data_IF_275736576541
#
_entry.id   IF_275736576541
#
_cell.length_a   1.000
_cell.length_b   1.000
_cell.length_c   1.000
_cell.angle_alpha   90.00
_cell.angle_beta   90.00
_cell.angle_gamma   90.00
#
_symmetry.space_group_name_H-M   'P 1'
#
loop_
_entity.id
_entity.type
_entity.pdbx_description
1 polymer ?
#
# COMPACT_ATOMS: atom_id res chain seq x y z
N UNK A 1 -34.31 11.71 -4.20
CA UNK A 1 -33.23 12.95 -3.50
C UNK A 1 -32.27 11.68 -3.81
N UNK A 2 -31.32 12.43 -3.82
CA UNK A 2 -29.38 11.96 -4.15
C UNK A 2 -29.58 12.73 -2.54
N UNK A 3 -28.80 12.04 -1.39
CA UNK A 3 -28.49 12.31 -0.27
C UNK A 3 -26.85 12.77 -0.61
N UNK A 4 -27.14 14.23 -0.01
CA UNK A 4 -26.12 15.23 -0.85
C UNK A 4 -25.01 14.82 0.65
N UNK A 5 -25.03 14.13 1.38
CA UNK A 5 -23.87 13.72 2.69
C UNK A 5 -23.08 12.67 1.64
N UNK A 6 -23.28 12.09 0.27
CA UNK A 6 -22.44 10.60 -0.29
C UNK A 6 -21.05 11.79 -0.47
N UNK A 7 -20.81 12.77 -0.96
CA UNK A 7 -19.99 13.79 -1.33
C UNK A 7 -19.49 14.99 -0.62
N UNK A 8 -19.78 14.95 0.65
CA UNK A 8 -19.04 15.45 1.45
C UNK A 8 -17.96 14.92 2.04
N UNK A 9 -16.47 15.21 0.91
CA UNK A 9 -15.42 14.19 1.47
C UNK A 9 -15.66 14.12 3.31
N UNK A 10 -15.81 12.86 3.27
CA UNK A 10 -15.72 11.95 4.80
C UNK A 10 -14.40 12.85 5.00
N UNK A 11 -14.58 13.21 6.18
CA UNK A 11 -13.10 13.85 6.97
C UNK A 11 -12.06 12.24 7.02
N UNK A 12 -10.95 12.25 6.14
CA UNK A 12 -9.93 10.98 6.38
C UNK A 12 -9.85 10.30 7.49
N UNK A 13 -9.95 10.92 8.26
CA UNK A 13 -10.33 10.20 10.15
C UNK A 13 -10.97 9.70 10.19
N UNK A 14 -12.61 9.81 10.02
CA UNK A 14 -13.50 9.10 9.90
C UNK A 14 -13.48 7.81 8.77
N UNK A 15 -13.48 7.87 7.60
CA UNK A 15 -13.13 7.09 6.42
C UNK A 15 -11.78 5.79 7.48
N UNK A 16 -10.93 6.38 8.16
CA UNK A 16 -9.75 5.15 8.63
C UNK A 16 -10.90 4.49 9.81
N UNK A 17 -11.52 5.61 10.56
CA UNK A 17 -12.47 4.91 11.80
C UNK A 17 -13.24 3.47 11.09
N UNK A 18 -13.90 4.00 10.24
CA UNK A 18 -15.09 3.15 9.46
C UNK A 18 -14.52 2.20 9.00
N UNK A 19 -13.11 1.85 8.44
CA UNK A 19 -12.35 1.12 7.58
C UNK A 19 -12.12 0.05 8.96
N UNK A 20 -11.22 0.16 10.23
CA UNK A 20 -10.93 -0.35 11.38
C UNK A 20 -11.80 -0.91 12.30
N UNK A 21 -13.56 -0.50 11.76
CA UNK A 21 -14.24 -1.04 12.47
C UNK A 21 -14.98 -2.37 10.97
N UNK A 22 -14.90 -2.63 10.35
CA UNK A 22 -14.97 -3.48 9.14
C UNK A 22 -14.26 -4.05 8.19
N UNK A 23 -14.61 -5.38 9.12
CA UNK A 23 -14.19 -6.28 8.10
C UNK A 23 -14.68 -6.96 6.87
N UNK A 24 -15.53 -5.82 6.27
CA UNK A 24 -16.41 -6.71 5.49
C UNK A 24 -15.54 -7.02 3.86
N UNK A 25 -15.39 -8.31 3.98
CA UNK A 25 -14.95 -8.75 2.40
C UNK A 25 -15.56 -8.05 1.07
N UNK A 26 -15.89 -7.64 0.30
CA UNK A 26 -16.47 -6.98 -0.18
C UNK A 26 -15.88 -7.78 -1.83
N UNK A 27 -17.04 -8.04 -2.93
CA UNK A 27 -16.73 -8.95 -3.83
C UNK A 27 -15.26 -8.40 -4.86
N UNK A 28 -14.83 -7.05 -4.61
CA UNK A 28 -14.00 -6.30 -5.50
C UNK A 28 -12.97 -5.99 -4.28
N UNK A 29 -12.73 -6.50 -3.15
CA UNK A 29 -11.57 -6.72 -2.32
C UNK A 29 -10.40 -7.01 -2.51
N UNK A 30 -10.00 -7.83 -4.03
CA UNK A 30 -8.84 -8.23 -4.59
C UNK A 30 -8.31 -7.21 -5.60
N UNK A 31 -9.56 -6.37 -6.19
CA UNK A 31 -9.44 -5.58 -7.71
C UNK A 31 -8.77 -4.20 -6.69
N UNK A 32 -7.54 -3.71 -7.22
CA UNK A 32 -6.91 -2.27 -6.72
C UNK A 32 -6.76 -2.17 -8.68
N UNK A 33 -7.87 -0.77 -8.17
CA UNK A 33 -8.33 -0.14 -9.62
C UNK A 33 -6.79 1.11 -9.83
N UNK A 34 -6.38 0.93 -8.69
CA UNK A 34 -5.54 1.79 -8.32
C UNK A 34 -3.73 2.02 -8.95
N UNK A 35 -3.84 0.45 -8.97
CA UNK A 35 -2.64 -0.30 -9.14
C UNK A 35 -2.54 -0.70 -10.88
N UNK A 36 -3.58 -0.61 -11.52
CA UNK A 36 -3.64 -0.35 -12.98
C UNK A 36 -2.71 0.40 -13.58
N UNK A 37 -1.48 0.39 -13.86
CA UNK A 37 -0.42 1.53 -14.55
C UNK A 37 -0.97 1.14 -15.98
N UNK A 38 -2.18 2.15 -16.59
CA UNK A 38 -2.04 2.22 -17.85
C UNK A 38 -2.20 3.49 -18.06
N UNK A 39 -0.85 3.52 -19.22
CA UNK A 39 -0.16 4.41 -19.34
C UNK A 39 -1.37 6.18 -19.77
N UNK A 40 -2.34 5.41 -20.22
CA UNK A 40 -3.16 6.36 -20.95
C UNK A 40 -4.11 7.36 -19.64
N UNK A 41 -4.30 6.26 -19.23
CA UNK A 41 -4.74 6.39 -17.69
C UNK A 41 -3.97 7.79 -16.53
N UNK A 42 -2.61 7.05 -16.81
CA UNK A 42 -1.90 8.30 -15.72
C UNK A 42 -1.91 9.39 -16.57
N UNK A 43 -1.67 9.62 -17.97
CA UNK A 43 -1.56 10.51 -18.63
C UNK A 43 -2.76 11.62 -18.31
N UNK A 44 -3.87 11.08 -18.72
CA UNK A 44 -5.31 11.49 -17.78
C UNK A 44 -5.17 11.84 -16.29
N UNK A 45 -4.31 11.66 -15.74
CA UNK A 45 -4.53 11.64 -14.21
C UNK A 45 -3.70 13.15 -14.16
N UNK A 46 -2.62 12.90 -14.70
CA UNK A 46 -1.53 14.33 -15.12
C UNK A 46 -2.13 15.69 -15.70
N UNK A 47 -3.03 14.98 -16.83
CA UNK A 47 -3.73 16.49 -17.63
C UNK A 47 -4.80 17.03 -16.51
N UNK A 48 -5.41 16.84 -15.43
CA UNK A 48 -6.31 16.98 -14.92
C UNK A 48 -5.73 17.15 -13.00
N UNK A 49 -4.55 17.06 -13.11
CA UNK A 49 -3.76 17.39 -11.50
C UNK A 49 -4.01 18.49 -11.01
N UNK A 50 -4.10 19.14 -11.45
CA UNK A 50 -4.03 20.91 -11.66
C UNK A 50 -5.04 22.20 -11.48
N UNK A 51 -5.00 22.86 -10.99
CA UNK A 51 -5.53 24.16 -11.53
C UNK A 51 -6.29 24.34 -12.68
N UNK A 52 -5.61 24.13 -14.04
CA UNK A 52 -5.59 23.96 -15.11
C UNK A 52 -5.51 23.05 -15.85
N UNK A 53 -6.71 22.79 -16.46
CA UNK A 53 -6.51 21.49 -16.86
C UNK A 53 -5.76 21.37 -18.47
N UNK A 54 -4.64 20.78 -18.18
CA UNK A 54 -3.90 20.55 -19.35
C UNK A 54 -4.08 19.61 -20.88
N UNK A 55 -5.23 19.40 -20.52
CA UNK A 55 -6.04 17.87 -21.63
C UNK A 55 -6.70 19.22 -23.20
N UNK A 56 -6.16 18.44 -23.79
CA UNK A 56 -6.74 19.35 -25.05
C UNK A 56 -8.50 19.16 -25.20
N UNK A 57 -9.37 20.25 -25.01
CA UNK A 57 -10.78 20.18 -25.39
C UNK A 57 -11.08 20.32 -27.14
N UNK A 58 -11.73 18.97 -27.36
CA UNK A 58 -12.11 18.38 -28.54
C UNK A 58 -13.57 19.27 -28.89
N UNK A 59 -13.72 20.10 -30.05
CA UNK A 59 -14.65 21.27 -30.37
C UNK A 59 -15.68 19.97 -30.91
N UNK A 60 -15.42 19.31 -31.93
CA UNK A 60 -16.70 18.47 -32.48
C UNK A 60 -16.86 17.63 -31.42
N UNK A 61 -16.76 16.88 -30.83
CA UNK A 61 -16.81 15.77 -29.81
C UNK A 61 -17.88 16.65 -28.36
N UNK A 62 -17.31 17.89 -27.97
CA UNK A 62 -17.81 18.64 -27.10
C UNK A 62 -19.46 19.32 -27.93
N UNK A 63 -19.53 19.06 -28.88
CA UNK A 63 -20.77 19.26 -29.48
C UNK A 63 -21.82 18.34 -29.70
N UNK A 64 -21.22 17.50 -29.93
CA UNK A 64 -22.09 16.39 -29.93
C UNK A 64 -22.71 15.74 -28.79
N UNK A 65 -21.42 15.49 -27.24
CA UNK A 65 -22.37 15.56 -26.31
C UNK A 65 -22.71 16.53 -25.67
N UNK A 66 -22.75 17.94 -26.09
CA UNK A 66 -23.29 19.27 -25.58
C UNK A 66 -22.75 19.41 -24.21
N UNK A 67 -21.54 18.89 -23.77
CA UNK A 67 -20.64 19.35 -22.86
C UNK A 67 -18.88 19.28 -23.29
N UNK A 68 -18.14 20.12 -22.42
CA UNK A 68 -16.61 20.01 -22.68
C UNK A 68 -16.53 18.56 -22.49
N UNK A 69 -16.06 18.14 -23.95
CA UNK A 69 -14.56 16.76 -23.78
C UNK A 69 -13.55 17.14 -24.02
N UNK A 70 -12.56 16.55 -23.43
CA UNK A 70 -11.13 16.55 -23.59
C UNK A 70 -10.49 14.99 -24.05
N UNK A 71 -9.69 15.30 -24.80
CA UNK A 71 -8.74 13.99 -25.10
C UNK A 71 -7.48 14.21 -24.82
N UNK A 72 -7.35 12.56 -24.44
CA UNK A 72 -6.28 12.24 -23.44
C UNK A 72 -5.06 11.60 -25.47
N UNK A 73 -3.75 11.57 -25.60
CA UNK A 73 -3.25 11.39 -26.68
C UNK A 73 -2.16 10.15 -26.53
N UNK A 74 -1.99 9.21 -26.18
CA UNK A 74 -0.96 8.49 -25.90
C UNK A 74 -0.20 8.69 -27.37
N UNK A 75 1.10 9.41 -27.76
CA UNK A 75 1.97 9.29 -29.41
C UNK A 75 2.67 8.73 -29.77
N UNK A 76 2.82 7.70 -28.37
CA UNK A 76 3.67 6.65 -28.58
C UNK A 76 2.82 4.96 -29.40
N UNK A 77 1.99 4.90 -28.87
CA UNK A 77 1.08 4.29 -29.03
C UNK A 77 -0.11 4.22 -30.29
N UNK A 78 -0.58 5.29 -30.28
CA UNK A 78 -1.33 5.81 -31.04
C UNK A 78 -3.01 5.73 -30.12
N UNK A 79 -3.01 5.25 -28.81
CA UNK A 79 -4.06 5.11 -28.04
C UNK A 79 -4.78 6.25 -27.64
N UNK A 80 -5.98 6.53 -27.09
CA UNK A 80 -6.70 7.97 -27.46
C UNK A 80 -7.87 7.62 -26.32
N UNK A 81 -7.68 8.47 -25.35
CA UNK A 81 -8.93 8.60 -24.09
C UNK A 81 -10.33 9.91 -24.47
N UNK A 82 -11.18 9.64 -24.26
CA UNK A 82 -12.31 11.02 -24.29
C UNK A 82 -12.47 10.93 -22.35
N UNK A 83 -12.40 11.83 -21.71
CA UNK A 83 -12.61 12.49 -20.54
C UNK A 83 -13.66 13.15 -20.74
N UNK A 84 -14.52 13.67 -19.55
CA UNK A 84 -15.55 13.83 -19.39
C UNK A 84 -15.46 14.70 -18.47
N UNK A 85 -16.14 16.22 -17.82
CA UNK A 85 -16.42 16.07 -16.45
C UNK A 85 -17.49 16.12 -16.33
N UNK A 86 -18.10 15.53 -15.12
CA UNK A 86 -18.80 15.52 -14.63
C UNK A 86 -19.79 16.94 -13.45
N UNK A 87 -21.05 16.45 -13.34
CA UNK A 87 -21.24 17.93 -11.99
C UNK A 87 -20.90 18.94 -11.13
N UNK A 88 -19.95 17.90 -10.48
CA UNK A 88 -18.86 18.54 -9.68
C UNK A 88 -17.69 18.60 -10.16
N UNK A 89 -17.68 18.33 -10.99
CA UNK A 89 -16.07 18.66 -12.03
C UNK A 89 -15.27 17.50 -11.85
N UNK A 90 -15.56 16.18 -11.62
CA UNK A 90 -14.60 15.31 -11.61
C UNK A 90 -14.38 14.81 -12.57
N UNK A 91 -13.05 14.01 -13.26
CA UNK A 91 -13.30 14.01 -14.75
C UNK A 91 -13.33 12.07 -14.92
N UNK A 92 -14.09 11.74 -15.92
CA UNK A 92 -14.28 10.20 -15.99
C UNK A 92 -14.05 10.57 -17.46
N UNK A 93 -12.94 8.88 -17.68
CA UNK A 93 -12.47 8.08 -18.68
C UNK A 93 -13.55 7.50 -19.68
N UNK A 94 -14.19 8.13 -20.59
CA UNK A 94 -15.67 7.53 -20.75
C UNK A 94 -15.57 6.41 -22.23
N UNK A 95 -14.35 6.67 -22.68
CA UNK A 95 -13.96 5.90 -24.15
C UNK A 95 -12.51 6.17 -24.05
N UNK A 96 -11.88 4.37 -24.82
CA UNK A 96 -10.57 4.25 -25.10
C UNK A 96 -10.64 3.52 -26.39
N UNK A 97 -10.06 4.11 -27.04
CA UNK A 97 -9.46 3.24 -28.40
C UNK A 97 -8.33 3.64 -28.86
N UNK A 98 -8.13 3.25 -30.31
CA UNK A 98 -7.06 3.42 -31.45
C UNK A 98 -7.19 4.50 -31.91
N UNK A 99 -6.22 5.47 -32.30
CA UNK A 99 -6.25 6.48 -33.38
C UNK A 99 -7.32 6.33 -34.63
N UNK A 100 -7.28 5.12 -35.03
CA UNK A 100 -8.29 5.03 -36.38
C UNK A 100 -9.66 4.71 -35.52
N UNK A 101 -10.29 4.25 -34.54
CA UNK A 101 -11.42 3.94 -33.89
C UNK A 101 -11.88 5.24 -33.41
N UNK A 102 -11.00 6.25 -32.91
CA UNK A 102 -11.16 7.50 -32.70
C UNK A 102 -11.63 8.29 -33.88
N UNK A 103 -11.10 8.11 -35.08
CA UNK A 103 -11.42 9.00 -36.02
C UNK A 103 -12.71 8.24 -36.82
N UNK A 104 -12.96 6.83 -36.53
CA UNK A 104 -14.34 6.51 -37.36
C UNK A 104 -15.47 7.15 -37.12
N UNK A 105 -15.79 7.73 -36.35
CA UNK A 105 -17.09 7.97 -35.77
C UNK A 105 -18.29 7.27 -34.76
N UNK A 106 -17.71 6.25 -34.79
CA UNK A 106 -18.22 5.17 -33.98
C UNK A 106 -17.82 5.79 -32.10
N UNK A 107 -16.94 6.28 -31.72
CA UNK A 107 -17.25 7.07 -30.86
C UNK A 107 -17.97 8.29 -30.38
N UNK A 108 -18.54 8.81 -31.47
CA UNK A 108 -19.34 9.90 -31.50
C UNK A 108 -20.41 9.21 -31.01
N UNK A 109 -20.97 8.36 -31.54
CA UNK A 109 -22.51 7.61 -31.11
C UNK A 109 -22.46 7.51 -29.87
N UNK A 110 -21.21 7.15 -29.37
CA UNK A 110 -20.93 6.63 -27.48
C UNK A 110 -21.41 7.93 -26.90
N UNK A 111 -20.81 8.78 -26.97
CA UNK A 111 -20.63 10.31 -26.60
C UNK A 111 -21.78 11.50 -26.86
N UNK A 112 -23.10 10.70 -27.56
CA UNK A 112 -24.28 11.78 -27.81
C UNK A 112 -24.46 11.76 -26.96
N UNK A 113 -25.28 13.14 -26.71
CA UNK A 113 -26.06 14.16 -25.58
C UNK A 113 -27.39 13.07 -25.26
N UNK A 114 -27.38 12.23 -25.78
CA UNK A 114 -29.08 11.39 -25.99
C UNK A 114 -28.67 10.05 -25.15
N UNK A 115 -27.46 9.81 -25.34
CA UNK A 115 -26.98 8.90 -24.58
C UNK A 115 -26.20 9.31 -23.30
N UNK A 116 -26.15 10.45 -23.33
CA UNK A 116 -25.73 10.45 -21.39
C UNK A 116 -25.75 9.32 -20.64
N UNK A 117 -26.96 8.76 -20.39
CA UNK A 117 -27.05 7.61 -19.50
C UNK A 117 -26.22 6.09 -19.36
N UNK A 118 -25.73 6.64 -20.80
CA UNK A 118 -24.82 5.26 -20.99
C UNK A 118 -23.18 5.53 -20.94
N UNK A 119 -22.71 6.60 -20.71
CA UNK A 119 -21.44 6.55 -20.66
C UNK A 119 -21.04 7.74 -19.27
N UNK A 120 -21.77 8.21 -18.57
CA UNK A 120 -21.73 8.95 -17.62
C UNK A 120 -21.91 8.54 -16.47
N UNK A 121 -20.96 8.29 -15.31
CA UNK A 121 -20.99 7.97 -14.21
C UNK A 121 -22.39 7.27 -13.75
N UNK A 122 -22.63 6.16 -12.80
CA UNK A 122 -23.75 5.66 -12.47
C UNK A 122 -23.88 5.75 -10.70
N UNK A 123 -24.45 5.42 -10.20
CA UNK A 123 -24.08 5.42 -8.50
C UNK A 123 -23.57 4.19 -8.62
N UNK A 124 -23.01 3.06 -8.87
CA UNK A 124 -22.19 2.24 -8.55
C UNK A 124 -20.96 2.39 -9.22
N UNK A 125 -20.61 3.47 -9.92
CA UNK A 125 -19.54 3.97 -10.26
C UNK A 125 -18.88 4.90 -9.02
N UNK A 126 -20.12 5.55 -8.48
CA UNK A 126 -19.73 6.31 -7.74
C UNK A 126 -19.28 5.79 -6.19
N UNK A 127 -19.89 4.36 -5.82
CA UNK A 127 -19.36 3.66 -5.08
C UNK A 127 -17.99 3.09 -5.31
N UNK A 128 -17.77 2.50 -6.16
CA UNK A 128 -16.50 2.05 -6.24
C UNK A 128 -15.17 3.46 -6.21
N UNK A 129 -15.68 4.55 -6.93
CA UNK A 129 -14.41 5.40 -6.42
C UNK A 129 -14.99 6.17 -5.08
N UNK A 130 -16.29 6.06 -4.67
CA UNK A 130 -15.85 6.10 -2.36
C UNK A 130 -14.78 5.15 -2.08
N UNK A 131 -15.00 3.73 -2.17
CA UNK A 131 -14.79 2.95 -1.74
C UNK A 131 -12.99 3.17 -2.26
N UNK A 132 -12.30 3.36 -3.76
CA UNK A 132 -11.12 3.56 -3.62
C UNK A 132 -10.18 4.56 -3.02
N UNK A 133 -10.90 5.80 -3.21
CA UNK A 133 -10.54 7.25 -2.24
C UNK A 133 -9.97 6.43 -0.71
N UNK A 134 -11.15 5.78 -0.03
CA UNK A 134 -11.36 5.02 1.71
C UNK A 134 -9.84 4.21 1.50
N UNK A 135 -9.93 3.47 0.21
CA UNK A 135 -8.82 2.66 0.33
C UNK A 135 -7.65 3.36 0.68
N UNK A 136 -7.45 4.57 -0.53
CA UNK A 136 -5.89 5.21 -0.71
C UNK A 136 -5.47 5.86 0.41
N UNK A 137 -6.57 6.20 0.92
CA UNK A 137 -6.57 7.13 2.84
C UNK A 137 -6.20 6.13 3.51
N UNK A 138 -6.43 4.98 3.69
CA UNK A 138 -5.73 4.04 4.17
C UNK A 138 -4.49 3.14 3.97
N UNK A 139 -4.18 3.16 3.35
CA UNK A 139 -2.63 3.11 2.17
C UNK A 139 -2.10 4.01 2.60
N UNK A 140 -1.96 5.37 2.29
CA UNK A 140 -1.27 6.55 2.94
C UNK A 140 -1.29 6.70 4.50
N UNK A 141 -2.23 6.31 5.32
CA UNK A 141 -2.30 6.01 6.64
C UNK A 141 -1.13 4.98 7.09
N UNK A 142 -1.35 3.50 6.61
CA UNK A 142 -0.28 2.76 6.66
C UNK A 142 1.31 2.94 5.79
N UNK A 143 1.21 4.05 5.27
CA UNK A 143 2.45 4.80 4.69
C UNK A 143 3.09 5.05 5.86
N UNK A 144 2.19 6.22 6.22
CA UNK A 144 3.11 7.12 7.51
C UNK A 144 3.30 6.65 8.69
N UNK A 145 2.24 5.64 8.91
CA UNK A 145 2.82 4.79 10.20
C UNK A 145 4.18 3.57 9.95
N UNK A 146 4.33 3.50 8.90
CA UNK A 146 5.66 2.48 8.81
C UNK A 146 6.62 3.18 8.89
N UNK A 147 7.03 4.33 7.60
CA UNK A 147 7.93 5.78 7.75
C UNK A 147 8.05 6.31 9.17
N UNK A 148 7.35 6.89 9.95
CA UNK A 148 7.25 7.08 11.28
C UNK A 148 8.04 6.04 12.27
N UNK A 149 7.54 4.72 12.18
CA UNK A 149 7.91 3.65 13.03
C UNK A 149 9.44 3.49 12.62
N UNK A 150 9.83 3.64 11.23
CA UNK A 150 11.23 2.91 10.63
C UNK A 150 12.11 4.66 11.22
N UNK A 151 11.58 5.75 11.20
CA UNK A 151 12.62 6.63 11.77
C UNK A 151 12.73 6.67 13.31
N UNK A 152 12.23 6.39 13.54
CA UNK A 152 11.84 6.12 15.42
C UNK A 152 13.13 4.97 15.43
N UNK A 153 12.94 3.47 15.12
CA UNK A 153 13.87 2.82 15.13
C UNK A 153 15.26 3.17 14.99
N UNK A 154 15.22 4.03 13.62
CA UNK A 154 16.58 4.47 13.25
C UNK A 154 17.19 5.07 14.37
N UNK A 155 16.62 6.45 14.37
CA UNK A 155 16.91 7.39 15.67
C UNK A 155 17.32 6.79 16.68
N UNK A 156 16.84 5.78 17.52
CA UNK A 156 16.88 4.96 18.68
C UNK A 156 18.50 4.40 18.65
N UNK A 157 18.63 3.53 17.03
CA UNK A 157 19.95 2.93 16.87
C UNK A 157 20.91 3.82 17.08
N UNK A 158 20.70 4.53 16.34
CA UNK A 158 22.13 5.54 16.41
C UNK A 158 22.17 6.57 17.75
N UNK A 159 20.99 6.72 18.58
CA UNK A 159 21.02 7.02 19.90
C UNK A 159 21.77 6.23 20.76
N UNK A 160 21.62 4.90 20.44
CA UNK A 160 22.03 3.97 21.81
C UNK A 160 23.72 3.86 21.18
N UNK A 161 24.15 3.49 19.84
CA UNK A 161 25.52 3.79 19.62
C UNK A 161 26.31 5.10 20.06
N UNK A 162 25.97 5.94 20.73
CA UNK A 162 26.17 7.24 21.18
C UNK A 162 26.44 7.65 23.04
N UNK A 163 25.66 6.64 23.31
CA UNK A 163 25.27 7.39 24.60
C UNK A 163 25.44 6.02 25.57
N UNK A 164 25.57 5.74 26.36
CA UNK A 164 25.01 4.04 27.27
C UNK A 164 24.15 4.41 28.59
N UNK A 165 23.35 4.98 28.11
CA UNK A 165 22.34 5.00 28.35
C UNK A 165 20.96 4.89 27.39
N UNK A 166 20.25 3.78 27.83
CA UNK A 166 19.14 3.29 26.81
C UNK A 166 18.04 3.00 27.36
N UNK A 167 16.99 4.31 26.81
CA UNK A 167 15.88 3.98 28.12
C UNK A 167 14.41 4.98 27.16
N UNK A 168 15.21 5.63 26.04
CA UNK A 168 14.19 6.81 25.55
C UNK A 168 12.84 6.05 24.73
N UNK A 169 11.70 6.01 25.74
CA UNK A 169 10.96 5.46 24.82
C UNK A 169 10.23 6.67 23.98
N UNK A 170 10.16 6.08 22.66
CA UNK A 170 10.16 7.30 21.50
C UNK A 170 8.50 6.95 21.46
N UNK A 171 7.58 8.05 21.33
CA UNK A 171 6.43 8.02 20.67
C UNK A 171 6.27 8.02 19.40
N UNK A 172 5.11 6.87 18.91
CA UNK A 172 4.89 6.98 17.49
C UNK A 172 3.38 8.26 17.51
N UNK A 173 3.91 9.02 15.90
CA UNK A 173 3.32 10.05 16.05
C UNK A 173 1.96 9.23 14.85
N UNK A 174 1.12 8.84 15.51
CA UNK A 174 0.01 7.64 14.82
C UNK A 174 -1.25 8.94 14.20
N UNK A 175 -1.23 9.26 13.21
CA UNK A 175 -2.13 10.06 12.68
C UNK A 175 -3.93 9.77 12.70
N UNK A 176 -4.25 8.92 13.86
CA UNK A 176 -5.69 8.99 13.99
C UNK A 176 -6.12 8.45 15.15
N UNK A 177 -6.80 9.15 15.54
CA UNK A 177 -7.26 8.83 16.99
C UNK A 177 -8.68 7.82 16.77
N UNK A 178 -8.88 7.21 17.74
CA UNK A 178 -10.35 6.18 18.27
C UNK A 178 -11.17 6.61 19.17
N UNK A 179 -12.31 7.02 18.63
CA UNK A 179 -13.57 7.69 19.52
C UNK A 179 -12.93 9.06 19.98
N UNK A 180 -12.38 9.58 19.13
CA UNK A 180 -11.82 11.28 19.21
C UNK A 180 -10.66 11.32 20.51
N UNK A 181 -10.03 9.72 20.75
CA UNK A 181 -8.87 10.11 21.63
C UNK A 181 -7.61 9.64 20.78
N UNK A 182 -6.58 10.19 21.38
CA UNK A 182 -4.93 10.27 20.85
C UNK A 182 -4.73 8.29 20.83
N UNK A 183 -4.08 7.69 19.91
CA UNK A 183 -3.40 6.72 20.36
C UNK A 183 -1.77 6.98 20.77
N UNK A 184 -1.82 5.78 21.64
CA UNK A 184 -0.75 6.10 22.55
C UNK A 184 0.10 4.67 22.09
N UNK A 185 1.31 4.82 21.13
CA UNK A 185 2.19 3.87 20.82
C UNK A 185 3.24 4.13 20.82
N UNK A 186 4.30 3.21 21.20
CA UNK A 186 5.44 3.85 21.39
C UNK A 186 6.64 2.96 20.54
N UNK A 187 8.23 3.10 20.56
CA UNK A 187 9.48 2.00 20.56
C UNK A 187 10.08 2.37 21.10
N UNK A 188 10.66 1.17 22.07
CA UNK A 188 11.93 1.84 22.77
C UNK A 188 13.07 0.70 22.66
N UNK A 189 14.42 1.29 22.32
CA UNK A 189 15.44 0.45 22.16
C UNK A 189 16.19 0.57 23.30
N UNK A 190 16.79 -0.82 23.61
CA UNK A 190 17.68 -1.36 24.45
C UNK A 190 18.84 -2.23 23.98
N UNK A 191 19.91 -1.84 24.57
CA UNK A 191 21.18 -2.62 24.21
C UNK A 191 20.91 -3.97 25.00
N UNK A 192 21.31 -5.30 24.40
CA UNK A 192 21.51 -6.55 24.95
C UNK A 192 22.78 -6.62 25.81
N UNK A 193 22.34 -6.10 27.26
CA UNK A 193 23.52 -6.34 28.26
C UNK A 193 24.23 -7.63 28.48
N UNK A 194 24.02 -8.78 28.09
CA UNK A 194 24.37 -9.68 28.03
C UNK A 194 25.22 -10.81 26.98
N UNK A 195 25.69 -9.77 26.06
CA UNK A 195 26.36 -9.43 24.60
C UNK A 195 28.24 -9.14 24.84
N UNK A 196 28.68 -10.09 25.57
CA UNK A 196 30.54 -9.55 25.62
C UNK A 196 31.07 -9.33 24.14
N UNK A 197 30.48 -9.22 22.92
CA UNK A 197 30.92 -8.83 21.85
C UNK A 197 31.27 -8.00 21.21
N UNK A 198 31.69 -7.30 20.15
CA UNK A 198 32.23 -5.69 19.80
C UNK A 198 31.43 -5.21 19.38
N UNK A 199 30.32 -5.94 18.94
CA UNK A 199 28.95 -5.27 18.28
C UNK A 199 27.47 -5.57 18.84
N UNK A 200 27.14 -5.09 19.79
CA UNK A 200 26.06 -5.17 20.61
C UNK A 200 24.69 -5.27 19.70
N UNK A 201 24.10 -6.58 20.05
CA UNK A 201 22.50 -7.29 19.56
C UNK A 201 21.80 -5.89 19.94
N UNK A 202 20.78 -5.35 19.80
CA UNK A 202 19.73 -4.43 20.22
C UNK A 202 18.23 -5.02 20.52
N UNK A 203 17.72 -5.04 21.08
CA UNK A 203 16.56 -5.22 21.80
C UNK A 203 15.49 -4.09 21.15
N UNK A 204 14.39 -4.13 20.27
CA UNK A 204 13.77 -3.08 20.10
C UNK A 204 12.03 -3.55 20.74
N UNK A 205 11.21 -2.78 21.49
CA UNK A 205 10.25 -3.26 21.98
C UNK A 205 9.02 -2.32 21.03
N UNK A 206 8.09 -2.43 20.67
CA UNK A 206 6.87 -1.88 19.72
C UNK A 206 5.81 -2.08 21.03
N UNK A 207 5.24 -0.85 21.57
CA UNK A 207 4.22 -1.29 22.83
C UNK A 207 3.33 0.02 22.31
N UNK A 208 1.84 -1.20 22.26
CA UNK A 208 0.23 -0.12 22.00
C UNK A 208 -0.71 -0.49 23.03
N UNK A 209 -0.85 1.08 23.74
CA UNK A 209 -2.02 1.49 24.65
C UNK A 209 -3.11 1.36 24.70
N UNK A 210 -3.91 1.03 25.20
CA UNK A 210 -5.39 1.09 24.67
C UNK A 210 -6.12 0.67 26.47
N UNK A 211 -7.52 0.86 26.91
CA UNK A 211 -8.51 0.40 27.28
C UNK A 211 -8.86 -0.86 27.17
N UNK A 212 -8.88 -1.52 28.36
CA UNK A 212 -9.32 -3.08 28.73
C UNK A 212 -10.78 -3.55 27.75
N UNK A 213 -11.45 -2.32 28.08
CA UNK A 213 -12.74 -2.55 27.11
C UNK A 213 -12.42 -3.13 25.99
N UNK A 214 -11.84 -2.26 25.09
CA UNK A 214 -11.58 -2.72 23.79
C UNK A 214 -10.47 -3.56 23.43
N UNK A 215 -10.49 -4.58 23.96
CA UNK A 215 -9.45 -5.81 23.92
C UNK A 215 -9.89 -6.71 23.28
N UNK A 216 -11.36 -6.69 22.96
CA UNK A 216 -11.91 -7.47 21.87
C UNK A 216 -10.78 -7.83 20.37
N UNK A 217 -11.15 -8.67 19.38
CA UNK A 217 -10.83 -8.57 18.61
C UNK A 217 -10.74 -7.80 17.41
N UNK A 218 -12.54 -7.87 17.58
CA UNK A 218 -13.02 -6.62 16.25
C UNK A 218 -12.58 -5.28 16.91
N UNK A 219 -12.24 -4.69 17.88
CA UNK A 219 -12.00 -3.88 18.32
C UNK A 219 -11.04 -2.78 17.49
N UNK A 220 -11.01 -1.23 17.37
CA UNK A 220 -10.56 -0.88 16.31
C UNK A 220 -9.15 -0.83 16.75
N UNK A 221 -8.58 -1.13 18.54
CA UNK A 221 -7.24 -0.77 18.58
C UNK A 221 -6.76 -2.23 18.27
N UNK A 222 -7.46 -3.60 18.94
CA UNK A 222 -6.46 -4.98 18.03
C UNK A 222 -6.52 -4.86 16.33
N UNK A 223 -7.32 -4.06 15.47
CA UNK A 223 -7.13 -4.08 14.12
C UNK A 223 -5.74 -3.03 13.45
N UNK A 224 -5.68 -1.94 14.71
CA UNK A 224 -4.16 -0.92 14.91
C UNK A 224 -3.25 -1.69 15.17
N UNK A 225 -3.15 -2.64 16.64
CA UNK A 225 -2.31 -3.45 17.00
C UNK A 225 -2.11 -4.51 15.48
N UNK A 226 -2.64 -5.09 14.70
CA UNK A 226 -1.96 -6.19 13.35
C UNK A 226 -1.49 -5.10 12.78
N UNK A 227 -2.12 -3.70 12.60
CA UNK A 227 -1.17 -3.28 11.47
C UNK A 227 0.45 -2.84 12.12
N UNK A 228 0.10 -2.29 12.88
CA UNK A 228 1.34 -1.84 13.74
C UNK A 228 2.68 -3.11 13.62
N UNK A 229 2.23 -4.14 14.17
CA UNK A 229 2.71 -5.58 14.34
C UNK A 229 3.43 -5.99 12.73
N UNK A 230 2.36 -5.69 11.78
CA UNK A 230 3.08 -6.23 10.49
C UNK A 230 3.76 -5.48 10.18
N UNK A 231 3.47 -3.57 9.98
CA UNK A 231 4.87 -3.04 9.83
C UNK A 231 6.50 -3.02 10.67
N UNK A 232 6.19 -3.46 11.70
CA UNK A 232 7.45 -4.00 13.10
C UNK A 232 8.22 -5.01 12.39
N UNK A 233 7.43 -6.44 12.39
CA UNK A 233 7.94 -7.40 11.36
C UNK A 233 8.16 -7.11 10.26
N UNK A 234 7.95 -6.45 8.98
CA UNK A 234 8.31 -6.13 8.03
C UNK A 234 9.62 -5.32 8.03
N UNK A 235 10.06 -4.26 9.31
CA UNK A 235 10.84 -3.34 9.46
C UNK A 235 12.15 -4.34 9.89
N UNK A 236 11.74 -4.98 11.42
CA UNK A 236 12.63 -5.60 11.98
C UNK A 236 13.17 -7.38 11.28
N UNK A 237 12.43 -7.72 10.14
CA UNK A 237 12.48 -9.09 10.61
C UNK A 237 12.83 -10.35 11.43
N UNK A 238 12.11 -10.50 11.96
CA UNK A 238 12.12 -11.77 13.21
C UNK A 238 13.01 -12.92 12.29
N UNK A 239 13.92 -13.43 13.18
CA UNK A 239 14.80 -14.53 11.95
C UNK A 239 13.97 -16.08 11.56
N UNK A 240 12.73 -16.51 12.67
CA UNK A 240 11.78 -16.92 12.17
C UNK A 240 10.50 -16.62 11.97
N UNK A 241 10.50 -16.27 10.70
CA UNK A 241 8.78 -16.18 10.26
C UNK A 241 7.49 -16.77 11.08
N UNK A 242 7.85 -18.30 11.16
CA UNK A 242 6.82 -19.10 11.88
C UNK A 242 6.57 -18.71 13.59
N UNK A 243 7.60 -18.15 13.99
CA UNK A 243 7.61 -17.37 15.41
C UNK A 243 7.49 -15.79 14.98
N UNK A 244 6.40 -15.57 15.11
CA UNK A 244 6.49 -13.67 15.13
C UNK A 244 7.33 -13.03 16.35
N UNK A 245 7.57 -11.34 15.82
CA UNK A 245 7.81 -11.10 17.44
C UNK A 245 7.24 -11.59 18.92
N UNK A 246 8.18 -11.46 19.95
CA UNK A 246 7.13 -12.45 20.56
C UNK A 246 6.25 -11.21 21.21
N UNK A 247 5.21 -11.45 21.00
CA UNK A 247 3.87 -10.67 21.89
C UNK A 247 3.60 -11.07 23.54
N UNK A 248 3.81 -9.96 24.17
CA UNK A 248 3.43 -9.64 25.52
C UNK A 248 2.08 -8.92 25.70
N UNK A 249 1.07 -9.59 26.61
CA UNK A 249 -0.38 -8.01 27.18
C UNK A 249 0.23 -8.36 28.63
N UNK A 250 -0.14 -6.75 29.27
CA UNK A 250 0.02 -6.64 30.65
C UNK A 250 -1.37 -5.73 30.75
N UNK A 251 -2.02 -5.44 31.86
CA UNK A 251 -2.81 -4.96 32.33
C UNK A 251 -2.62 -3.88 33.25
N UNK A 252 -2.95 -2.71 33.61
CA UNK A 252 -2.88 -1.82 34.63
C UNK A 252 -4.04 -0.83 35.10
N UNK A 253 -3.70 -0.62 36.09
CA UNK A 253 -5.03 0.80 36.38
C UNK A 253 -4.02 2.47 35.89
N UNK A 254 -4.49 2.99 35.34
CA UNK A 254 -4.03 4.38 35.30
C UNK A 254 -4.48 5.63 36.40
N UNK A 255 -4.68 4.94 37.20
CA UNK A 255 -5.89 5.92 38.24
C UNK A 255 -7.03 6.56 37.58
N UNK A 256 -7.91 6.23 36.47
CA UNK A 256 -9.05 6.59 35.92
C UNK A 256 -9.34 5.47 35.29
N UNK A 257 -8.79 4.45 35.11
CA UNK A 257 -9.63 3.19 34.12
C UNK A 257 -8.67 2.01 34.19
N UNK A 258 -9.00 1.32 33.67
CA UNK A 258 -8.17 -0.31 33.64
C UNK A 258 -7.45 0.08 32.06
N UNK A 259 -6.24 0.01 32.10
CA UNK A 259 -5.74 0.05 30.85
C UNK A 259 -5.43 -1.59 30.34
N UNK A 260 -4.58 -1.81 29.02
CA UNK A 260 -4.10 -3.00 28.75
C UNK A 260 -2.54 -2.12 27.54
N UNK A 261 -1.62 -2.92 27.70
CA UNK A 261 -0.82 -2.92 26.66
C UNK A 261 -0.31 -4.29 26.13
N UNK A 262 -0.31 -3.89 24.86
CA UNK A 262 0.78 -5.10 23.99
C UNK A 262 1.94 -4.70 23.55
N UNK A 263 2.81 -5.59 23.71
CA UNK A 263 4.27 -5.37 23.43
C UNK A 263 4.47 -6.57 22.35
N UNK A 264 5.19 -5.79 21.39
CA UNK A 264 6.03 -7.07 20.61
C UNK A 264 7.70 -6.49 20.31
N UNK A 265 8.36 -7.85 20.80
CA UNK A 265 9.83 -7.12 20.86
C UNK A 265 10.31 -8.81 20.11
N UNK A 266 11.90 -7.78 19.69
CA UNK A 266 12.86 -8.23 18.18
C UNK A 266 14.12 -7.99 18.84
N UNK A 267 15.07 -8.88 18.91
CA UNK A 267 16.09 -8.75 18.88
C UNK A 267 16.90 -8.56 17.59
N UNK A 268 17.62 -7.11 17.19
CA UNK A 268 18.49 -6.77 15.95
C UNK A 268 19.72 -7.37 16.54
N UNK A 269 20.25 -8.18 15.47
CA UNK A 269 21.67 -8.89 14.93
C UNK A 269 22.30 -7.45 14.39
N UNK A 270 23.74 -7.34 14.51
CA UNK A 270 24.18 -6.53 13.35
C UNK A 270 24.09 -6.21 12.30
N UNK A 271 24.12 -7.27 11.85
CA UNK A 271 23.60 -7.05 10.26
C UNK A 271 22.06 -6.53 10.05
N UNK A 272 20.77 -6.78 10.59
CA UNK A 272 19.71 -6.21 10.99
C UNK A 272 19.93 -4.67 11.13
N UNK A 273 20.78 -4.02 12.20
CA UNK A 273 21.28 -2.88 12.25
C UNK A 273 22.03 -2.51 11.11
N UNK A 274 22.45 -2.83 10.33
CA UNK A 274 23.22 -2.67 8.70
C UNK A 274 21.85 -2.37 7.91
N UNK A 275 21.80 -3.48 7.89
CA UNK A 275 19.87 -3.44 6.73
C UNK A 275 19.19 -2.09 7.36
N UNK A 276 18.87 -1.74 7.98
CA UNK A 276 17.39 -1.00 8.43
C UNK A 276 17.96 0.43 8.46
N UNK A 277 19.20 0.44 9.02
CA UNK A 277 19.97 1.96 8.93
C UNK A 277 20.73 1.93 7.62
N UNK A 278 20.76 1.05 6.74
CA UNK A 278 20.91 1.48 5.03
C UNK A 278 20.28 2.44 4.38
N UNK A 279 20.73 3.35 3.99
CA UNK A 279 19.67 4.88 3.22
C UNK A 279 18.97 4.20 1.97
N UNK A 280 19.17 2.87 1.48
CA UNK A 280 18.66 2.25 0.44
C UNK A 280 17.64 1.41 1.12
N UNK A 281 17.03 1.44 2.10
CA UNK A 281 16.19 0.32 2.95
C UNK A 281 14.84 1.42 2.94
N UNK A 282 13.85 0.82 2.33
CA UNK A 282 12.43 1.08 2.28
C UNK A 282 12.62 3.19 1.68
N UNK A 283 13.46 3.41 0.73
CA UNK A 283 13.66 4.80 0.74
C UNK A 283 12.71 5.53 -0.52
N UNK A 284 11.69 4.25 -1.02
CA UNK A 284 10.17 5.09 -1.69
C UNK A 284 9.42 4.34 -1.15
N UNK A 285 7.78 5.11 -0.77
CA UNK A 285 6.82 4.97 0.13
C UNK A 285 6.18 3.83 -0.62
N UNK A 286 6.31 3.59 -1.62
CA UNK A 286 5.27 2.53 -2.63
C UNK A 286 6.05 1.22 -2.79
N UNK A 287 7.24 1.10 -2.56
CA UNK A 287 8.24 0.12 -1.79
C UNK A 287 7.86 -0.25 -0.89
N UNK A 288 7.57 0.62 0.11
CA UNK A 288 7.50 0.92 1.58
C UNK A 288 5.65 -0.22 1.77
N UNK A 289 4.88 0.25 0.59
CA UNK A 289 3.51 -0.28 0.48
C UNK A 289 3.26 -1.52 -0.11
N UNK A 290 4.47 -1.55 -0.52
CA UNK A 290 4.26 -3.00 -1.75
C UNK A 290 4.83 -4.35 -0.63
N UNK A 291 5.74 -3.79 -0.31
CA UNK A 291 6.21 -4.88 0.82
C UNK A 291 5.42 -5.19 1.98
N UNK A 292 4.72 -4.33 2.65
CA UNK A 292 3.62 -4.32 3.57
C UNK A 292 1.96 -5.39 2.70
N UNK A 293 2.09 -4.96 1.99
CA UNK A 293 0.49 -5.33 1.22
C UNK A 293 0.23 -6.88 1.26
N UNK A 294 1.16 -7.80 1.36
CA UNK A 294 1.44 -9.32 1.55
C UNK A 294 2.49 -9.81 2.76
N UNK A 295 1.98 -9.25 4.12
CA UNK A 295 2.85 -9.84 5.37
C UNK A 295 1.85 -11.22 5.78
N UNK A 296 1.95 -11.61 5.19
CA UNK A 296 2.29 -13.31 5.53
C UNK A 296 3.75 -13.26 5.29
N UNK A 297 4.65 -14.06 6.14
CA UNK A 297 5.74 -15.00 5.72
C UNK A 297 5.70 -14.99 4.18
N UNK A 298 7.04 -15.73 3.23
CA UNK A 298 6.87 -15.95 2.11
C UNK A 298 6.47 -17.75 2.63
N UNK A 299 5.39 -18.10 2.39
CA UNK A 299 4.51 -19.70 2.52
C UNK A 299 4.85 -20.16 1.17
N UNK A 300 5.30 -19.15 0.15
CA UNK A 300 5.48 -19.56 -1.37
C UNK A 300 6.95 -19.61 -1.90
N UNK A 301 7.53 -20.50 -2.69
CA UNK A 301 8.94 -19.78 -3.30
C UNK A 301 8.41 -19.01 -4.56
N UNK A 302 8.41 -17.88 -4.36
CA UNK A 302 8.63 -16.67 -6.01
C UNK A 302 9.22 -16.85 -6.97
N UNK A 303 8.82 -17.20 -8.72
CA UNK A 303 10.12 -16.90 -9.22
C UNK A 303 10.62 -15.46 -9.73
N UNK A 304 11.81 -15.44 -9.99
CA UNK A 304 12.61 -14.15 -10.25
C UNK A 304 13.45 -14.10 -11.66
N UNK A 305 13.80 -13.21 -12.34
CA UNK A 305 15.23 -13.60 -12.73
C UNK A 305 16.51 -13.57 -12.39
N UNK A 306 16.75 -15.36 -12.62
CA UNK A 306 18.32 -15.10 -12.41
C UNK A 306 19.21 -13.96 -11.72
N UNK A 307 19.48 -13.17 -12.67
CA UNK A 307 20.26 -12.26 -12.80
C UNK A 307 20.31 -11.14 -11.83
N UNK A 308 18.69 -11.01 -10.77
CA UNK A 308 18.49 -9.99 -9.83
C UNK A 308 18.48 -10.52 -8.65
N UNK A 309 18.96 -11.86 -8.41
CA UNK A 309 18.77 -13.02 -7.32
C UNK A 309 20.07 -12.61 -6.35
N UNK A 310 21.14 -12.49 -7.02
CA UNK A 310 23.03 -12.24 -6.07
C UNK A 310 22.78 -11.19 -5.88
N UNK A 311 22.44 -9.88 -6.33
CA UNK A 311 22.52 -7.92 -5.93
C UNK A 311 21.42 -8.47 -4.61
N UNK A 312 19.98 -8.76 -4.64
CA UNK A 312 18.51 -9.16 -3.63
C UNK A 312 19.50 -9.82 -2.62
N UNK A 313 20.37 -10.98 -3.05
CA UNK A 313 20.51 -11.50 -1.97
C UNK A 313 21.95 -10.61 -0.50
N UNK A 314 22.86 -10.26 -1.41
CA UNK A 314 23.77 -9.52 -1.18
C UNK A 314 23.44 -7.95 -0.75
N UNK A 315 22.63 -7.63 -1.38
CA UNK A 315 22.65 -5.97 -1.15
C UNK A 315 20.86 -5.51 -0.05
N UNK A 316 20.23 -6.71 -0.04
CA UNK A 316 19.16 -6.78 0.44
C UNK A 316 18.06 -6.15 -0.64
N UNK A 317 18.60 -5.71 -1.34
CA UNK A 317 17.48 -4.92 -2.70
C UNK A 317 16.39 -5.85 -3.45
N UNK A 318 15.12 -4.90 -2.81
CA UNK A 318 13.86 -5.58 -3.24
C UNK A 318 13.85 -6.15 -4.75
N UNK A 319 13.53 -7.19 -5.26
CA UNK A 319 13.10 -7.89 -6.30
C UNK A 319 11.36 -8.17 -6.89
N UNK A 320 11.41 -8.03 -8.01
CA UNK A 320 9.87 -8.31 -8.31
C UNK A 320 9.73 -9.90 -8.70
N UNK A 321 8.90 -11.04 -8.61
CA UNK A 321 8.51 -12.24 -9.12
C UNK A 321 7.83 -12.23 -10.12
N UNK A 322 7.67 -13.05 -11.05
CA UNK A 322 6.68 -13.02 -12.01
C UNK A 322 5.25 -12.73 -11.98
N UNK A 323 4.54 -13.30 -10.56
CA UNK A 323 3.68 -12.60 -10.43
C UNK A 323 2.99 -11.53 -9.55
N UNK A 324 4.10 -10.72 -9.54
CA UNK A 324 4.27 -9.41 -9.50
C UNK A 324 4.91 -8.92 -7.78
N UNK A 325 4.79 -10.12 -7.37
CA UNK A 325 4.88 -9.74 -6.28
C UNK A 325 6.48 -9.49 -5.45
N UNK A 326 6.64 -8.33 -4.64
CA UNK A 326 8.02 -7.56 -4.64
C UNK A 326 8.13 -7.87 -3.21
N UNK A 327 9.34 -8.57 -3.21
CA UNK A 327 10.00 -9.18 -2.17
C UNK A 327 11.53 -8.94 -1.87
N UNK A 328 12.60 -9.19 -0.59
CA UNK A 328 13.44 -9.10 -0.39
C UNK A 328 14.01 -10.98 -0.16
N UNK A 329 14.15 -11.73 -1.69
CA UNK A 329 14.66 -13.22 -0.71
C UNK A 329 15.78 -13.44 0.10
N UNK A 330 14.96 -14.45 1.05
CA UNK A 330 15.47 -14.69 2.66
C UNK A 330 15.45 -16.00 2.52
N UNK A 331 14.60 -16.59 1.56
CA UNK A 331 14.88 -18.63 1.38
C UNK A 331 14.77 -18.66 -0.02
N UNK A 332 15.46 -19.70 -0.47
CA UNK A 332 15.64 -20.52 -1.51
C UNK A 332 15.12 -21.65 -2.05
N UNK A 333 15.22 -22.59 -3.27
CA UNK A 333 14.70 -23.80 -3.41
C UNK A 333 14.63 -24.91 -2.01
N UNK A 334 16.15 -23.97 -1.00
CA UNK A 334 16.41 -25.24 0.14
C UNK A 334 15.50 -25.56 1.34
N UNK A 335 14.76 -24.26 1.23
CA UNK A 335 13.56 -23.73 2.64
C UNK A 335 12.13 -24.95 2.25
N UNK A 336 12.30 -25.82 1.88
CA UNK A 336 11.14 -27.07 1.56
C UNK A 336 9.88 -25.71 1.51
N UNK A 337 9.30 -24.95 0.92
CA UNK A 337 8.21 -23.79 0.89
C UNK A 337 7.71 -24.65 -0.61
N UNK A 338 6.25 -24.64 -0.94
CA UNK A 338 5.85 -24.79 -2.11
C UNK A 338 5.94 -23.68 -3.49
N UNK A 339 5.96 -24.25 -4.42
CA UNK A 339 6.44 -22.87 -4.84
C UNK A 339 4.93 -21.99 -5.90
N UNK A 340 4.68 -21.03 -6.19
CA UNK A 340 3.72 -19.95 -6.12
C UNK A 340 3.25 -20.19 -7.25
N UNK A 341 1.94 -20.75 -7.57
CA UNK A 341 0.92 -21.21 -8.99
C UNK A 341 1.69 -20.10 -9.66
N UNK A 342 0.99 -19.00 -9.57
CA UNK A 342 0.82 -17.85 -10.47
C UNK A 342 2.27 -17.93 -11.22
N UNK A 343 3.06 -17.75 -10.20
CA UNK A 343 4.58 -17.92 -11.00
C UNK A 343 5.02 -19.04 -12.03
N UNK A 344 4.53 -20.22 -11.81
CA UNK A 344 4.10 -21.39 -12.52
C UNK A 344 3.58 -21.11 -13.61
N UNK A 345 2.41 -20.59 -13.19
CA UNK A 345 1.34 -20.65 -14.58
C UNK A 345 1.69 -19.87 -15.99
N UNK A 346 2.38 -18.44 -15.18
CA UNK A 346 3.43 -17.80 -16.56
C UNK A 346 4.66 -18.19 -16.84
N UNK A 347 5.31 -18.77 -16.34
CA UNK A 347 6.20 -19.89 -16.64
C UNK A 347 5.72 -20.88 -17.72
N UNK A 348 4.60 -21.62 -17.63
CA UNK A 348 4.24 -22.57 -17.90
C UNK A 348 4.11 -21.63 -19.58
N UNK A 349 3.26 -20.72 -19.73
CA UNK A 349 2.88 -19.28 -20.61
C UNK A 349 3.40 -19.31 -21.75
N UNK A 350 5.24 -18.92 -20.53
CA UNK A 350 5.97 -18.09 -21.48
C UNK A 350 6.69 -19.53 -22.32
N UNK A 351 6.90 -20.50 -21.67
CA UNK A 351 7.50 -21.77 -22.38
C UNK A 351 6.59 -21.85 -23.62
N UNK A 352 5.37 -22.22 -23.41
CA UNK A 352 4.40 -22.63 -24.82
C UNK A 352 4.39 -21.37 -25.62
N UNK A 353 4.72 -20.20 -24.90
CA UNK A 353 4.98 -19.31 -26.47
C UNK A 353 5.99 -19.07 -26.96
N UNK A 354 7.00 -19.61 -26.40
CA UNK A 354 8.83 -19.66 -26.71
C UNK A 354 8.26 -20.70 -28.04
N UNK A 355 7.75 -22.28 -27.59
CA UNK A 355 7.75 -22.67 -28.36
C UNK A 355 7.14 -22.78 -29.70
N UNK A 356 6.09 -22.17 -29.68
CA UNK A 356 4.93 -22.10 -30.58
C UNK A 356 5.05 -20.40 -31.71
N UNK A 357 5.50 -19.89 -30.92
CA UNK A 357 6.24 -18.42 -31.15
C UNK A 357 6.97 -17.59 -31.43
N UNK A 358 8.00 -17.30 -32.85
CA UNK A 358 9.03 -16.45 -33.18
C UNK A 358 8.77 -14.72 -32.78
N UNK A 359 10.19 -14.19 -32.15
CA UNK A 359 9.62 -12.76 -31.80
C UNK A 359 9.23 -12.02 -33.10
N UNK A 360 9.05 -12.92 -34.22
CA UNK A 360 9.11 -12.28 -35.69
C UNK A 360 7.22 -12.23 -36.13
N UNK A 361 6.88 -13.03 -35.46
CA UNK A 361 5.00 -12.57 -35.31
C UNK A 361 4.20 -11.93 -34.86
#
# INVERSE_FOLDING_TARGET
MIDNNLFNSENPQQLIEQNMRTEAVTPFEGLDFTAFDVTLLNMARQAFAGDKIAATKHSEFSAVAKRPVYEIRNKQTGWRGIVILDQYGDPWMVYCGSHGDFHSGNCKSIIKASNASNYMPSEEDYLVRKREEERQHFLDFERRVVQEMLNKIRAGIYAGQTTSQSEALSALDIPYQISGAPVKASIQIQQDDDDDSATVNQFVELTLDFPVEEQDNSSPYARLHRILLRCFNAICQPKDPDQPAETSLKTYSDGQQRRATMSAFVLLEPDDIKRITSPNFLDDSESLYKTIGDTEPESMLHRVPKETLTDAYVEGTLIRSLCGKWFVPTRDEYSGLPACPDCQDILEVKEYLRRNYTPEQ
#
